data_IF_796785076501
#
_entry.id   IF_796785076501
#
_cell.length_a   1.000
_cell.length_b   1.000
_cell.length_c   1.000
_cell.angle_alpha   90.00
_cell.angle_beta   90.00
_cell.angle_gamma   90.00
#
_symmetry.space_group_name_H-M   'P 1'
#
loop_
_entity.id
_entity.type
_entity.pdbx_description
1 polymer ?
#
# COMPACT_ATOMS: atom_id res chain seq x y z
N UNK A 1 -3.42 -20.37 -21.06
CA UNK A 1 -2.31 -19.94 -20.81
C UNK A 1 -1.64 -19.98 -19.59
N UNK A 2 -0.14 -19.66 -19.39
CA UNK A 2 0.66 -20.25 -18.08
C UNK A 2 0.41 -18.52 -17.35
N UNK A 3 0.93 -18.67 -16.40
CA UNK A 3 0.67 -17.43 -15.34
C UNK A 3 1.70 -16.50 -16.17
N UNK A 4 3.35 -17.11 -16.39
CA UNK A 4 4.32 -16.38 -17.18
C UNK A 4 3.42 -15.26 -18.35
N UNK A 5 2.35 -16.55 -19.02
CA UNK A 5 1.88 -15.59 -20.21
C UNK A 5 1.15 -14.05 -20.11
N UNK A 6 -0.07 -15.11 -18.99
CA UNK A 6 -1.13 -13.70 -18.42
C UNK A 6 0.07 -12.85 -18.01
N UNK A 7 0.90 -12.64 -17.01
CA UNK A 7 1.70 -11.45 -16.69
C UNK A 7 2.25 -10.73 -17.75
N UNK A 8 2.94 -11.54 -18.84
CA UNK A 8 3.54 -10.82 -20.04
C UNK A 8 2.74 -9.85 -20.70
N UNK A 9 1.40 -10.21 -20.74
CA UNK A 9 0.08 -9.03 -21.36
C UNK A 9 0.05 -8.01 -20.76
N UNK A 10 -0.40 -8.14 -19.49
CA UNK A 10 -0.86 -7.02 -18.26
C UNK A 10 0.56 -6.08 -18.65
N UNK A 11 1.58 -6.61 -18.22
CA UNK A 11 3.16 -5.83 -18.05
C UNK A 11 3.37 -5.73 -19.32
N UNK A 12 2.76 -6.02 -20.36
CA UNK A 12 2.93 -5.35 -22.12
C UNK A 12 2.03 -4.22 -22.29
N UNK A 13 0.35 -4.30 -21.80
CA UNK A 13 -0.25 -3.95 -22.30
C UNK A 13 -1.07 -2.63 -21.39
N UNK A 14 -0.88 -2.91 -19.64
CA UNK A 14 -1.45 -1.97 -19.18
C UNK A 14 -0.25 -1.16 -17.91
N UNK A 15 0.86 -2.05 -17.72
CA UNK A 15 1.22 -1.77 -16.59
C UNK A 15 2.28 -0.21 -16.85
N UNK A 16 2.49 0.24 -18.13
CA UNK A 16 3.43 1.38 -18.76
C UNK A 16 2.40 2.14 -19.06
N UNK A 17 1.03 2.25 -18.98
CA UNK A 17 -0.10 3.40 -19.18
C UNK A 17 -0.24 3.80 -17.59
N UNK A 18 -0.29 2.92 -16.54
CA UNK A 18 -0.56 2.80 -15.10
C UNK A 18 0.64 3.73 -14.62
N UNK A 19 1.72 3.40 -14.49
CA UNK A 19 3.01 3.82 -14.32
C UNK A 19 3.46 5.48 -14.67
N UNK A 20 2.57 5.85 -15.78
CA UNK A 20 2.91 7.14 -15.66
C UNK A 20 1.37 8.12 -15.68
N UNK A 21 0.59 7.57 -14.78
CA UNK A 21 -0.37 8.39 -14.74
C UNK A 21 -0.10 9.47 -13.94
N UNK A 22 -0.43 10.74 -14.13
CA UNK A 22 -0.50 12.00 -13.65
C UNK A 22 -2.11 12.65 -13.38
N UNK A 23 -3.33 12.06 -14.16
CA UNK A 23 -4.23 12.12 -14.20
C UNK A 23 -5.15 11.12 -14.11
N UNK A 24 -6.53 10.79 -13.78
CA UNK A 24 -7.39 9.76 -13.69
C UNK A 24 -7.30 8.79 -14.91
N UNK A 25 -6.90 7.59 -14.69
CA UNK A 25 -6.89 6.71 -15.90
C UNK A 25 -8.25 7.20 -16.58
N UNK A 26 -7.98 6.84 -18.00
CA UNK A 26 -9.39 6.83 -18.82
C UNK A 26 -10.49 5.58 -18.75
N UNK A 27 -11.71 5.93 -19.25
CA UNK A 27 -12.29 4.76 -18.59
C UNK A 27 -12.26 3.66 -19.28
N UNK A 28 -11.37 3.21 -20.68
CA UNK A 28 -11.39 2.15 -21.45
C UNK A 28 -9.95 1.42 -20.66
N UNK A 29 -9.02 2.54 -20.35
CA UNK A 29 -8.03 1.60 -19.58
C UNK A 29 -8.25 1.24 -18.33
N UNK A 30 -8.82 1.83 -17.59
CA UNK A 30 -9.34 1.06 -16.24
C UNK A 30 -10.23 0.01 -16.14
N UNK A 31 -11.40 -0.48 -17.58
CA UNK A 31 -12.38 -1.40 -17.99
C UNK A 31 -11.30 -2.38 -18.15
N UNK A 32 -10.45 -2.13 -18.92
CA UNK A 32 -9.54 -3.64 -19.29
C UNK A 32 -8.91 -3.98 -18.09
N UNK A 33 -8.02 -2.99 -17.33
CA UNK A 33 -6.99 -3.34 -16.30
C UNK A 33 -8.13 -4.15 -15.01
N UNK A 34 -9.64 -3.68 -15.06
CA UNK A 34 -10.36 -4.22 -13.56
C UNK A 34 -11.11 -5.54 -14.47
N UNK A 35 -11.13 -5.63 -15.50
CA UNK A 35 -11.23 -7.38 -16.28
C UNK A 35 -10.31 -8.16 -15.87
N UNK A 36 -9.25 -7.44 -16.33
CA UNK A 36 -7.51 -8.58 -16.12
C UNK A 36 -7.59 -8.82 -15.27
N UNK A 37 -7.69 -8.17 -13.89
CA UNK A 37 -7.47 -8.10 -12.47
C UNK A 37 -8.77 -9.00 -12.06
N UNK A 38 -10.05 -9.05 -12.38
CA UNK A 38 -11.03 -9.86 -11.66
C UNK A 38 -10.39 -11.64 -12.26
N UNK A 39 -10.03 -11.73 -13.66
CA UNK A 39 -10.04 -13.06 -14.23
C UNK A 39 -8.52 -13.25 -13.56
N UNK A 40 -7.54 -12.58 -13.44
CA UNK A 40 -5.98 -13.13 -13.40
C UNK A 40 -5.54 -13.01 -11.47
N UNK A 41 -6.47 -12.43 -10.56
CA UNK A 41 -6.08 -12.64 -9.38
C UNK A 41 -3.85 -12.38 -9.16
N UNK A 42 -3.63 -13.46 -9.12
CA UNK A 42 -2.06 -13.87 -9.03
C UNK A 42 -1.87 -12.80 -9.44
N UNK A 43 -1.86 -12.77 -11.25
CA UNK A 43 -1.00 -12.11 -12.09
C UNK A 43 -1.16 -10.69 -12.00
N UNK A 44 -2.04 -10.35 -11.72
CA UNK A 44 -2.65 -9.11 -11.43
C UNK A 44 -1.86 -8.48 -10.18
N UNK A 45 -1.78 -9.06 -8.84
CA UNK A 45 -0.49 -8.80 -7.55
C UNK A 45 1.01 -8.97 -8.37
N UNK A 46 1.71 -9.46 -9.15
CA UNK A 46 2.58 -9.92 -9.45
C UNK A 46 3.46 -8.71 -10.38
N UNK A 47 2.15 -8.94 -11.47
CA UNK A 47 2.50 -7.93 -13.01
C UNK A 47 2.18 -6.58 -12.66
N UNK A 48 0.86 -6.05 -11.34
CA UNK A 48 0.90 -4.75 -11.72
C UNK A 48 0.75 -3.84 -10.25
N UNK A 49 -0.16 -4.99 -9.30
CA UNK A 49 0.19 -3.84 -7.76
C UNK A 49 1.65 -3.68 -7.37
N UNK A 50 2.18 -4.88 -7.81
CA UNK A 50 3.95 -4.88 -6.74
C UNK A 50 4.85 -3.62 -7.95
N UNK A 51 4.91 -4.11 -9.09
CA UNK A 51 5.02 -2.65 -10.08
C UNK A 51 4.96 -1.14 -9.57
N UNK A 52 3.43 -1.12 -9.52
CA UNK A 52 2.58 0.00 -9.02
C UNK A 52 3.02 0.78 -7.79
N UNK A 53 2.94 -0.07 -6.68
CA UNK A 53 3.17 0.42 -5.68
C UNK A 53 4.77 0.55 -5.26
N UNK A 54 5.92 0.29 -6.03
CA UNK A 54 7.13 0.25 -6.15
C UNK A 54 7.06 1.06 -7.18
N UNK A 55 6.66 2.24 -7.00
CA UNK A 55 7.73 3.44 -8.45
C UNK A 55 8.52 4.11 -7.82
N UNK A 56 9.23 4.08 -8.36
CA UNK A 56 10.85 5.17 -7.85
C UNK A 56 10.72 6.35 -7.02
N UNK A 57 9.06 7.12 -7.94
CA UNK A 57 9.27 8.16 -7.31
C UNK A 57 8.15 8.26 -5.92
N UNK A 58 7.50 6.84 -5.50
CA UNK A 58 6.14 7.02 -4.92
C UNK A 58 5.39 6.91 -5.77
N UNK A 59 4.15 6.30 -5.10
CA UNK A 59 2.81 6.62 -5.87
C UNK A 59 2.26 7.94 -6.06
N UNK A 60 1.13 8.57 -6.98
CA UNK A 60 0.46 9.82 -6.69
C UNK A 60 -1.03 9.30 -6.30
N UNK A 61 -2.24 10.09 -6.67
CA UNK A 61 -3.67 9.78 -6.43
C UNK A 61 -3.81 9.59 -7.43
N UNK A 62 -3.93 9.38 -8.78
CA UNK A 62 -4.32 8.86 -9.61
C UNK A 62 -3.84 7.08 -9.34
N UNK A 63 -2.34 6.73 -9.38
CA UNK A 63 -2.10 5.89 -9.37
C UNK A 63 -2.39 4.89 -7.79
N UNK A 64 -2.38 5.66 -6.87
CA UNK A 64 -2.95 5.19 -5.74
C UNK A 64 -4.74 4.91 -5.65
N UNK A 65 -5.42 5.31 -6.81
CA UNK A 65 -7.13 5.43 -6.97
C UNK A 65 -7.00 3.99 -7.84
N UNK A 66 -6.34 3.34 -8.47
CA UNK A 66 -6.03 2.66 -9.43
C UNK A 66 -5.72 1.33 -8.36
N UNK A 67 -4.92 1.08 -8.25
CA UNK A 67 -4.17 0.44 -6.99
C UNK A 67 -5.62 0.01 -5.57
N UNK A 68 -5.96 0.87 -5.09
CA UNK A 68 -7.61 0.87 -4.13
C UNK A 68 -8.42 0.49 -4.85
N UNK A 69 -8.96 0.29 -6.15
CA UNK A 69 -9.80 -0.20 -7.05
C UNK A 69 -9.24 -1.73 -7.22
N UNK A 70 -8.50 -2.07 -7.75
CA UNK A 70 -7.82 -3.20 -7.65
C UNK A 70 -8.07 -4.22 -6.33
N UNK A 71 -7.86 -3.80 -5.42
CA UNK A 71 -7.73 -4.23 -4.33
C UNK A 71 -9.11 -4.56 -3.66
N UNK A 72 -9.69 -3.23 -3.75
CA UNK A 72 -11.37 -3.51 -3.52
C UNK A 72 -12.03 -4.62 -4.28
N UNK A 73 -11.82 -4.04 -5.62
CA UNK A 73 -13.17 -4.90 -6.11
C UNK A 73 -12.29 -6.39 -7.05
N UNK A 74 -11.25 -6.04 -7.29
CA UNK A 74 -10.68 -7.49 -7.79
C UNK A 74 -10.13 -9.13 -6.59
N UNK A 75 -9.45 -8.61 -5.76
CA UNK A 75 -8.77 -8.98 -4.63
C UNK A 75 -9.83 -10.00 -3.52
N UNK A 76 -9.45 -11.03 -3.09
CA UNK A 76 -10.27 -12.08 -2.02
C UNK A 76 -8.94 -10.95 -0.67
N UNK A 77 -10.08 -10.71 0.55
CA UNK A 77 -9.04 -10.07 1.54
C UNK A 77 -7.80 -10.71 1.69
N UNK A 78 -8.24 -12.64 1.69
CA UNK A 78 -6.66 -12.88 1.95
C UNK A 78 -5.45 -13.18 1.23
N UNK A 79 -5.84 -12.58 -0.16
CA UNK A 79 -4.68 -12.04 -1.49
C UNK A 79 -4.61 -10.74 -0.49
N UNK A 80 -5.24 -10.15 -0.36
CA UNK A 80 -4.67 -8.80 -0.12
C UNK A 80 -3.54 -8.78 1.55
N UNK A 81 -4.47 -9.13 2.47
CA UNK A 81 -3.48 -9.92 3.69
C UNK A 81 -1.75 -10.27 2.90
N UNK A 82 -1.72 -10.96 2.17
CA UNK A 82 -0.71 -12.08 1.78
C UNK A 82 -0.28 -10.51 0.81
N UNK A 83 -0.80 -10.08 0.15
CA UNK A 83 0.03 -8.92 -0.83
C UNK A 83 0.94 -7.70 0.49
N UNK A 84 -0.01 -7.80 2.01
CA UNK A 84 0.60 -6.47 2.57
C UNK A 84 1.59 -7.03 2.99
N UNK A 85 1.72 -8.29 3.71
CA UNK A 85 2.90 -9.22 4.40
C UNK A 85 3.72 -8.74 3.68
N UNK A 86 3.96 -9.79 2.47
CA UNK A 86 4.96 -9.36 1.04
C UNK A 86 5.54 -8.24 0.70
N UNK A 87 4.50 -7.60 1.02
CA UNK A 87 5.05 -5.62 0.47
C UNK A 87 6.15 -5.35 1.92
N UNK A 88 5.42 -5.70 2.82
CA UNK A 88 5.75 -4.93 3.99
C UNK A 88 7.27 -5.70 4.40
N UNK A 89 7.26 -7.12 4.68
CA UNK A 89 7.94 -7.73 5.44
C UNK A 89 8.83 -8.61 4.61
N UNK A 90 8.35 -8.79 3.37
CA UNK A 90 8.97 -9.61 2.10
C UNK A 90 10.67 -9.32 1.99
N UNK A 91 11.44 -10.34 2.05
CA UNK A 91 13.08 -10.18 1.29
C UNK A 91 12.92 -9.34 0.13
N UNK A 92 13.70 -8.91 0.15
CA UNK A 92 14.07 -7.93 -1.91
C UNK A 92 13.73 -9.02 -2.65
N UNK A 93 14.72 -10.27 -2.88
CA UNK A 93 14.25 -11.48 -3.87
C UNK A 93 13.27 -12.25 -3.64
N UNK A 94 12.18 -12.42 -2.28
CA UNK A 94 11.07 -12.38 -2.32
C UNK A 94 9.94 -11.65 -3.15
N UNK A 95 10.06 -10.17 -3.16
CA UNK A 95 9.58 -9.05 -3.81
C UNK A 95 9.45 -9.58 -5.07
N UNK A 96 9.96 -10.09 -5.71
CA UNK A 96 9.75 -10.61 -7.36
C UNK A 96 8.83 -10.81 -8.05
N UNK A 97 8.51 -9.38 -8.91
CA UNK A 97 7.31 -8.88 -9.77
C UNK A 97 8.00 -9.20 -10.70
N UNK A 98 6.83 -9.65 -11.61
CA UNK A 98 7.04 -9.66 -13.25
C UNK A 98 6.94 -8.25 -14.04
N UNK A 99 8.00 -8.04 -14.02
CA UNK A 99 7.98 -6.56 -15.17
C UNK A 99 8.73 -6.71 -16.61
N UNK A 100 9.12 -6.43 -17.18
CA UNK A 100 9.85 -6.26 -18.46
C UNK A 100 10.74 -5.59 -18.38
N UNK A 101 11.98 -5.38 -18.71
CA UNK A 101 13.28 -4.44 -18.85
C UNK A 101 13.43 -3.20 -18.78
N UNK A 102 12.56 -3.35 -20.16
CA UNK A 102 12.16 -1.66 -20.09
C UNK A 102 11.52 -0.56 -19.29
N UNK A 103 10.25 -1.34 -18.20
CA UNK A 103 10.02 -0.74 -17.02
C UNK A 103 10.62 -0.68 -15.71
N UNK A 104 11.81 -1.45 -15.70
CA UNK A 104 12.55 -1.61 -14.61
C UNK A 104 13.12 -0.43 -13.95
N UNK A 105 13.38 0.44 -15.01
CA UNK A 105 13.79 2.17 -14.63
C UNK A 105 12.73 2.70 -13.99
N UNK A 106 12.15 2.66 -13.90
CA UNK A 106 10.39 3.51 -13.16
C UNK A 106 10.44 2.44 -11.85
N UNK A 107 11.08 1.97 -10.98
CA UNK A 107 10.47 0.76 -10.34
C UNK A 107 12.19 0.72 -9.80
N UNK A 108 11.58 0.73 -7.83
CA UNK A 108 12.54 0.53 -7.00
C UNK A 108 12.00 -0.88 -6.23
N UNK A 109 13.34 -1.61 -5.27
CA UNK A 109 13.04 -2.25 -4.71
C UNK A 109 12.33 -2.08 -3.16
N UNK A 110 12.56 -1.14 -2.73
CA UNK A 110 11.79 -0.36 -1.74
C UNK A 110 10.59 0.63 -1.80
N UNK A 111 9.40 0.19 -0.81
CA UNK A 111 8.93 1.12 -0.61
C UNK A 111 8.74 2.94 -0.69
N UNK A 112 8.59 3.51 -1.67
CA UNK A 112 8.32 5.05 -1.28
C UNK A 112 7.18 5.38 -0.52
N UNK A 113 7.63 5.95 0.71
CA UNK A 113 6.92 6.87 1.52
C UNK A 113 6.25 8.01 0.95
N UNK A 114 4.62 8.27 0.62
CA UNK A 114 4.55 9.45 0.03
C UNK A 114 3.06 9.55 0.94
N UNK A 115 2.53 10.87 0.60
CA UNK A 115 0.88 10.85 1.26
C UNK A 115 -0.31 9.83 0.78
N UNK A 116 0.59 9.95 -0.64
CA UNK A 116 -0.96 8.90 -1.32
C UNK A 116 -0.65 7.60 -1.16
N UNK A 117 0.41 6.65 -0.56
CA UNK A 117 0.80 5.41 -0.12
C UNK A 117 0.05 5.70 1.37
N UNK A 118 -0.09 6.52 2.41
CA UNK A 118 -0.73 6.48 3.78
C UNK A 118 -2.48 6.48 3.05
N UNK A 119 -3.09 7.47 2.22
CA UNK A 119 -4.32 7.04 1.64
C UNK A 119 -4.81 5.31 1.23
N UNK A 120 -3.50 4.98 0.90
CA UNK A 120 -3.97 3.66 0.11
C UNK A 120 -3.99 2.97 1.29
N UNK A 121 -3.07 2.22 2.34
CA UNK A 121 -2.99 1.61 3.92
C UNK A 121 -4.06 1.45 4.47
N UNK A 122 -4.71 3.45 4.65
CA UNK A 122 -6.13 3.40 5.35
C UNK A 122 -7.08 2.90 4.63
N UNK A 123 -7.06 2.78 2.93
CA UNK A 123 -8.09 2.31 2.65
C UNK A 123 -7.93 0.74 2.77
N UNK A 124 -6.54 0.21 2.97
CA UNK A 124 -6.66 -1.33 2.75
C UNK A 124 -6.81 -1.62 4.37
N UNK A 125 -6.51 -0.93 5.46
CA UNK A 125 -6.98 -1.35 6.92
C UNK A 125 -8.90 -0.89 6.95
N UNK A 126 -8.94 -0.49 6.03
CA UNK A 126 -10.41 -0.56 6.06
C UNK A 126 -11.30 -1.52 5.52
N UNK A 127 -10.95 -1.83 4.22
CA UNK A 127 -11.29 -3.34 3.98
C UNK A 127 -10.65 -4.04 4.37
N UNK A 128 -9.77 -4.74 4.91
CA UNK A 128 -8.85 -5.82 5.59
C UNK A 128 -8.53 -5.77 6.64
N UNK A 129 -9.30 -6.55 7.82
CA UNK A 129 -8.80 -6.74 9.41
C UNK A 129 -7.37 -7.67 9.61
N UNK A 130 -7.25 -8.12 8.68
CA UNK A 130 -5.60 -9.37 8.76
C UNK A 130 -4.29 -9.33 8.54
N UNK A 131 -4.48 -7.94 8.97
CA UNK A 131 -2.66 -8.11 9.03
C UNK A 131 -2.02 -8.91 10.01
N UNK A 132 -0.91 -9.43 9.53
CA UNK A 132 -0.08 -10.05 10.23
C UNK A 132 0.43 -9.53 11.44
N UNK A 133 0.94 -9.98 12.71
CA UNK A 133 1.48 -9.47 13.83
C UNK A 133 2.79 -9.21 13.08
N UNK A 134 4.02 -9.90 12.19
CA UNK A 134 4.99 -9.30 11.20
C UNK A 134 5.02 -7.85 10.89
N UNK A 135 3.60 -8.17 10.29
CA UNK A 135 3.23 -6.61 9.73
C UNK A 135 3.02 -5.32 10.24
N UNK A 136 2.35 -5.38 11.69
CA UNK A 136 2.41 -4.50 12.46
C UNK A 136 3.46 -3.91 13.04
N UNK A 137 4.26 -4.79 12.79
CA UNK A 137 5.98 -4.81 14.32
C UNK A 137 6.38 -3.81 12.86
N UNK A 138 7.03 -4.43 11.40
CA UNK A 138 7.53 -3.60 10.35
C UNK A 138 6.78 -2.45 10.37
N UNK A 139 5.72 -2.04 9.84
CA UNK A 139 4.80 -0.24 10.34
C UNK A 139 4.94 0.37 11.54
N UNK A 140 5.01 -0.29 12.72
CA UNK A 140 5.63 0.59 14.21
C UNK A 140 7.15 0.82 14.19
N UNK A 141 7.90 0.09 13.58
CA UNK A 141 9.35 0.36 13.37
C UNK A 141 9.23 1.79 12.06
N UNK A 142 8.57 1.98 11.42
CA UNK A 142 8.78 2.94 10.60
C UNK A 142 7.89 4.05 11.26
N UNK A 143 7.01 3.96 12.09
CA UNK A 143 5.89 4.94 12.28
C UNK A 143 7.21 5.94 12.79
N UNK A 144 7.69 6.41 13.68
CA UNK A 144 8.38 7.75 13.90
C UNK A 144 9.51 8.22 13.13
N UNK A 145 10.16 7.30 11.87
CA UNK A 145 10.21 8.53 10.98
C UNK A 145 9.50 9.03 10.14
N UNK A 146 8.53 8.49 10.30
CA UNK A 146 7.79 8.97 8.95
C UNK A 146 6.51 9.51 10.21
N UNK A 147 6.46 9.78 11.52
CA UNK A 147 5.63 10.97 11.71
C UNK A 147 6.98 12.19 11.90
N UNK A 148 7.87 12.18 11.87
CA UNK A 148 9.10 13.30 12.18
C UNK A 148 8.46 13.58 10.65
N UNK A 149 8.94 13.15 9.92
CA UNK A 149 8.84 13.34 8.10
C UNK A 149 7.73 14.14 7.87
N UNK A 150 6.43 13.15 8.33
CA UNK A 150 5.13 13.75 7.81
C UNK A 150 4.27 14.21 9.06
N UNK A 151 5.16 14.87 9.81
CA UNK A 151 4.46 15.75 11.12
C UNK A 151 2.65 16.35 11.03
N UNK A 152 2.92 17.14 9.60
CA UNK A 152 2.05 18.07 9.23
C UNK A 152 0.60 17.47 8.38
N UNK A 153 1.07 16.27 7.90
CA UNK A 153 0.43 15.70 7.21
C UNK A 153 -1.08 14.59 7.53
N UNK A 154 -1.96 15.57 7.18
CA UNK A 154 -3.45 15.06 7.60
C UNK A 154 -3.57 13.37 7.03
N UNK A 155 -3.05 13.25 5.97
CA UNK A 155 -3.25 11.86 5.25
C UNK A 155 -2.66 10.65 6.08
N UNK A 156 -1.52 11.39 6.58
CA UNK A 156 -0.53 10.03 7.49
C UNK A 156 -1.46 10.68 8.94
N UNK A 157 -1.60 11.48 9.48
CA UNK A 157 -2.59 11.57 10.69
C UNK A 157 -3.70 10.33 10.75
N UNK A 158 -4.33 10.87 9.72
CA UNK A 158 -5.67 9.52 9.24
C UNK A 158 -5.63 8.44 9.21
N UNK A 159 -4.50 8.00 8.50
CA UNK A 159 -3.78 6.81 8.72
C UNK A 159 -3.42 6.00 10.15
N UNK A 160 -2.58 6.40 10.23
CA UNK A 160 -2.20 6.51 12.05
C UNK A 160 -3.61 6.31 12.90
N UNK A 161 -4.47 7.35 13.04
CA UNK A 161 -5.83 6.79 13.54
C UNK A 161 -6.47 6.35 13.16
N UNK A 162 -6.33 5.41 11.91
CA UNK A 162 -6.99 4.45 11.36
C UNK A 162 -6.32 3.02 11.86
N UNK A 163 -5.02 2.91 11.59
CA UNK A 163 -4.23 2.20 12.40
C UNK A 163 -4.55 1.92 13.84
N UNK A 164 -4.15 2.69 14.85
CA UNK A 164 -4.44 2.59 15.85
C UNK A 164 -5.62 1.89 16.44
N UNK A 165 -6.79 2.55 15.37
CA UNK A 165 -8.01 1.91 16.06
C UNK A 165 -8.74 0.86 15.64
N UNK A 166 -7.49 0.40 14.00
CA UNK A 166 -8.00 -1.03 13.98
C UNK A 166 -7.10 -2.03 14.07
N UNK A 167 -5.80 -1.72 14.67
CA UNK A 167 -5.29 -3.02 15.12
C UNK A 167 -4.93 -2.92 16.21
N UNK A 168 -5.67 -2.21 17.40
CA UNK A 168 -5.52 -2.02 18.65
C UNK A 168 -4.99 -3.13 19.65
N UNK A 169 -5.58 -4.35 19.25
CA UNK A 169 -5.16 -5.56 19.62
C UNK A 169 -3.72 -5.61 19.70
N UNK A 170 -3.45 -5.64 18.59
CA UNK A 170 -2.03 -6.57 18.20
C UNK A 170 -0.74 -5.37 18.28
N UNK A 171 -1.57 -3.92 18.55
CA UNK A 171 -0.50 -2.89 19.11
C UNK A 171 -0.17 -2.94 20.48
N UNK A 172 -0.62 -3.34 21.54
CA UNK A 172 -0.50 -3.70 22.69
C UNK A 172 0.58 -3.24 23.54
N UNK A 173 1.85 -4.40 23.00
CA UNK A 173 2.95 -4.12 23.17
C UNK A 173 4.17 -3.11 22.78
N UNK A 174 3.15 -2.32 21.78
CA UNK A 174 3.83 -1.08 21.19
C UNK A 174 3.80 0.38 21.36
N UNK A 175 2.66 0.25 22.48
CA UNK A 175 2.06 1.04 22.82
C UNK A 175 3.27 2.23 23.27
N UNK A 176 4.29 1.99 23.90
CA UNK A 176 5.20 2.95 24.54
C UNK A 176 6.13 3.76 22.89
N UNK A 177 6.07 2.90 21.71
CA UNK A 177 6.67 3.41 20.93
C UNK A 177 5.74 4.23 19.96
N UNK A 178 4.57 3.92 19.65
CA UNK A 178 3.33 4.66 19.41
C UNK A 178 3.36 6.09 19.94
N UNK A 179 3.36 6.30 21.35
CA UNK A 179 3.10 7.03 22.10
C UNK A 179 4.44 8.53 21.64
N UNK A 180 5.79 7.77 21.54
CA UNK A 180 6.78 8.46 21.29
C UNK A 180 6.44 9.09 19.67
N UNK A 181 6.29 8.31 18.65
CA UNK A 181 6.14 8.36 17.09
C UNK A 181 4.81 9.16 17.34
N UNK A 182 3.67 9.40 18.31
CA UNK A 182 2.45 10.03 18.22
C UNK A 182 2.95 11.80 18.19
N UNK A 183 3.41 11.91 19.35
CA UNK A 183 3.85 13.30 20.00
C UNK A 183 5.12 14.63 18.91
N UNK A 184 5.73 13.08 18.07
CA UNK A 184 5.84 14.27 16.76
C UNK A 184 5.03 14.42 15.55
N UNK A 185 3.40 14.07 15.73
CA UNK A 185 2.71 14.72 15.15
C UNK A 185 2.26 15.82 15.74
N UNK A 186 1.75 16.56 14.42
CA UNK A 186 1.05 18.27 14.52
C UNK A 186 -0.07 18.01 13.42
N UNK A 187 -1.19 17.56 13.58
CA UNK A 187 -2.43 17.53 12.85
C UNK A 187 -3.50 17.70 14.31
N UNK A 188 -4.45 18.02 13.14
CA UNK A 188 -6.17 18.22 13.56
C UNK A 188 -6.71 16.85 14.41
N UNK A 189 -6.22 16.01 13.82
CA UNK A 189 -6.23 14.52 14.85
C UNK A 189 -5.21 13.98 15.58
N UNK A 190 -3.93 14.85 15.96
CA UNK A 190 -3.79 14.11 16.84
C UNK A 190 -3.53 13.88 18.23
N UNK A 191 -4.82 14.96 18.70
CA UNK A 191 -5.31 14.55 20.08
C UNK A 191 -6.40 13.24 20.19
N UNK A 192 -7.14 13.07 18.75
CA UNK A 192 -7.65 12.04 19.14
C UNK A 192 -6.78 10.69 18.64
N UNK A 193 -5.23 10.41 18.08
CA UNK A 193 -4.33 9.70 18.54
C UNK A 193 -4.11 9.48 19.62
N UNK A 194 -3.44 10.35 20.34
CA UNK A 194 -3.47 10.31 21.57
C UNK A 194 -4.48 9.80 22.30
N UNK A 195 -5.22 10.07 22.97
CA UNK A 195 -6.71 9.07 23.23
C UNK A 195 -6.57 8.04 22.99
N UNK A 196 -6.47 7.19 21.32
CA UNK A 196 -6.62 5.99 21.07
C UNK A 196 -5.12 5.16 21.54
N UNK A 197 -3.97 6.04 21.32
CA UNK A 197 -2.94 5.24 21.87
C UNK A 197 -2.84 4.92 23.49
N UNK A 198 -3.29 5.68 24.16
CA UNK A 198 -3.56 5.77 25.36
C UNK A 198 -4.48 4.31 26.26
N UNK A 199 -5.66 4.23 25.58
CA UNK A 199 -7.02 3.60 25.46
C UNK A 199 -6.12 2.24 24.69
N UNK A 200 -5.10 1.65 24.43
CA UNK A 200 -4.51 0.36 23.96
C UNK A 200 -4.20 -0.45 25.55
#
# INVERSE_FOLDING_TARGET
MNLLGQAKFSALSCLPKLLVLEQPASRVLMTATMEYCKLHQRAAVYALLFPLILRKEGINNPICDVITRIIKECLHPAHVSAFCQKLLCGEEDAKRFICLPCHQSLICNKLVWAESLFNLFQNILIITFTLTQDSIDHLVDQLRELAERFSKSLKFGNFLLCFVTKCSQLLKSHKLSLIEAVEHTNTLVTKSIISKVASL
#
